data_IF_482426769654
#
_entry.id   IF_482426769654
#
_cell.length_a   1.000
_cell.length_b   1.000
_cell.length_c   1.000
_cell.angle_alpha   90.00
_cell.angle_beta   90.00
_cell.angle_gamma   90.00
#
_symmetry.space_group_name_H-M   'P 1'
#
loop_
_entity.id
_entity.type
_entity.pdbx_description
1 polymer ?
#
# COMPACT_ATOMS: atom_id res chain seq x y z
N UNK A 1 19.77 27.38 -20.01
CA UNK A 1 18.03 27.39 -19.62
C UNK A 1 18.49 26.60 -18.21
N UNK A 2 17.88 26.98 -16.98
CA UNK A 2 17.68 26.19 -15.93
C UNK A 2 16.12 25.47 -15.90
N UNK A 3 16.23 23.35 -15.92
CA UNK A 3 15.73 22.87 -16.09
C UNK A 3 15.02 23.02 -14.75
N UNK A 4 13.81 23.11 -14.29
CA UNK A 4 12.99 22.70 -13.21
C UNK A 4 12.24 21.37 -13.46
N UNK A 5 12.54 20.88 -12.28
CA UNK A 5 12.08 19.72 -12.29
C UNK A 5 11.56 19.62 -10.36
N UNK A 6 10.60 18.59 -10.85
CA UNK A 6 9.14 17.90 -9.50
C UNK A 6 10.26 16.42 -9.20
N UNK A 7 10.48 16.27 -7.76
CA UNK A 7 10.81 15.12 -7.53
C UNK A 7 9.75 14.53 -6.34
N UNK A 8 9.11 13.25 -6.70
CA UNK A 8 8.19 12.89 -5.51
C UNK A 8 8.89 11.74 -5.19
N UNK A 9 8.72 11.62 -3.65
CA UNK A 9 9.60 10.99 -2.87
C UNK A 9 8.46 9.78 -2.29
N UNK A 10 8.00 8.85 -2.36
CA UNK A 10 7.48 7.77 -2.06
C UNK A 10 7.86 7.08 -0.96
N UNK A 11 7.41 7.37 0.32
CA UNK A 11 7.69 6.40 1.21
C UNK A 11 6.92 5.06 1.23
N UNK A 12 7.77 3.38 1.99
CA UNK A 12 7.08 2.34 1.29
C UNK A 12 8.03 1.50 2.38
N UNK A 13 7.49 0.64 2.41
CA UNK A 13 8.33 -0.61 3.11
C UNK A 13 8.11 -2.08 1.88
N UNK A 14 9.22 -2.62 1.21
CA UNK A 14 9.58 -4.01 0.64
C UNK A 14 9.99 -4.49 1.22
N UNK A 15 9.24 -5.74 1.79
CA UNK A 15 10.03 -6.72 2.05
C UNK A 15 9.49 -8.29 1.89
N UNK A 16 10.55 -8.94 1.03
CA UNK A 16 10.12 -10.48 0.53
C UNK A 16 9.99 -11.27 1.61
N UNK A 17 8.53 -11.76 1.31
CA UNK A 17 7.56 -12.75 1.83
C UNK A 17 8.22 -14.09 2.09
N UNK A 18 9.04 -14.46 2.83
CA UNK A 18 9.57 -15.77 2.87
C UNK A 18 10.93 -15.98 3.18
N UNK A 19 11.36 -14.93 2.18
CA UNK A 19 13.22 -14.91 2.20
C UNK A 19 14.03 -14.33 2.84
N UNK A 20 13.72 -13.31 2.74
CA UNK A 20 13.83 -12.42 4.12
C UNK A 20 13.47 -13.08 5.69
N UNK A 21 12.21 -13.31 6.05
CA UNK A 21 11.99 -14.46 7.42
C UNK A 21 10.96 -14.97 7.18
N UNK A 22 10.55 -15.45 7.90
CA UNK A 22 9.10 -16.32 8.24
C UNK A 22 8.12 -15.41 7.42
N UNK A 23 6.67 -16.05 7.09
CA UNK A 23 5.94 -15.14 6.26
C UNK A 23 4.64 -14.29 7.63
N UNK A 24 4.91 -15.20 8.45
CA UNK A 24 4.19 -14.63 10.12
C UNK A 24 4.76 -13.65 10.52
N UNK A 25 6.26 -14.00 10.53
CA UNK A 25 7.10 -12.62 11.09
C UNK A 25 7.13 -11.45 10.24
N UNK A 26 7.57 -11.31 8.95
CA UNK A 26 7.35 -10.45 7.66
C UNK A 26 5.57 -9.69 7.91
N UNK A 27 4.80 -10.80 8.40
CA UNK A 27 3.22 -10.14 8.10
C UNK A 27 3.33 -9.02 9.70
N UNK A 28 3.98 -9.24 10.88
CA UNK A 28 4.56 -8.87 12.33
C UNK A 28 5.25 -7.62 11.85
N UNK A 29 6.17 -7.70 10.85
CA UNK A 29 7.09 -6.57 10.43
C UNK A 29 5.70 -5.23 9.56
N UNK A 30 5.48 -5.66 8.58
CA UNK A 30 4.53 -4.56 8.06
C UNK A 30 3.25 -4.02 8.83
N UNK A 31 3.13 -4.97 10.09
CA UNK A 31 1.92 -4.07 11.15
C UNK A 31 2.48 -3.12 11.79
N UNK A 32 3.28 -3.53 11.94
CA UNK A 32 4.93 -2.76 13.01
C UNK A 32 4.64 -1.29 12.23
N UNK A 33 5.64 -1.18 10.89
CA UNK A 33 5.63 -0.24 9.74
C UNK A 33 4.48 0.60 9.69
N UNK A 34 3.55 0.11 9.43
CA UNK A 34 2.08 0.68 9.10
C UNK A 34 1.64 1.30 10.65
N UNK A 35 1.89 0.55 12.02
CA UNK A 35 1.38 1.52 13.32
C UNK A 35 2.39 2.80 13.23
N UNK A 36 3.87 2.72 13.49
CA UNK A 36 5.25 3.18 12.58
C UNK A 36 4.52 4.87 11.99
N UNK A 37 4.20 4.58 10.60
CA UNK A 37 3.58 5.40 9.83
C UNK A 37 2.43 6.02 10.65
N UNK A 38 1.70 5.42 11.06
CA UNK A 38 0.53 5.77 12.11
C UNK A 38 0.72 7.05 12.89
N UNK A 39 1.81 6.68 13.66
CA UNK A 39 2.35 7.25 14.81
C UNK A 39 3.28 8.62 14.99
N UNK A 40 4.12 8.41 13.38
CA UNK A 40 4.80 9.82 12.72
C UNK A 40 3.80 10.61 12.39
N UNK A 41 2.46 10.64 11.79
CA UNK A 41 1.96 11.30 11.09
C UNK A 41 0.60 12.02 12.54
N UNK A 42 0.61 11.20 14.04
CA UNK A 42 -0.12 11.74 15.02
C UNK A 42 0.93 12.88 15.59
N UNK A 43 2.16 11.99 15.80
CA UNK A 43 3.64 13.46 15.47
C UNK A 43 2.74 14.80 14.94
N UNK A 44 3.11 15.07 13.78
CA UNK A 44 3.11 15.64 12.81
C UNK A 44 1.30 16.93 13.18
N UNK A 45 0.62 16.12 13.33
CA UNK A 45 -1.00 16.65 13.63
C UNK A 45 -1.17 16.64 15.02
N UNK A 46 -0.13 16.91 16.15
CA UNK A 46 0.36 17.34 17.39
C UNK A 46 1.01 18.17 17.95
N UNK A 47 1.81 18.50 16.33
CA UNK A 47 2.94 19.63 16.32
C UNK A 47 4.31 18.96 17.43
N UNK A 48 4.44 18.22 17.28
CA UNK A 48 5.62 17.70 17.89
C UNK A 48 6.87 17.10 16.96
N UNK A 49 5.89 16.27 15.99
CA UNK A 49 6.62 16.29 14.06
C UNK A 49 7.72 16.78 13.54
N UNK A 50 7.91 18.05 13.70
CA UNK A 50 8.53 19.27 13.05
C UNK A 50 9.49 18.70 11.82
N UNK A 51 10.35 17.72 12.18
CA UNK A 51 10.91 17.49 11.00
C UNK A 51 10.30 16.53 10.25
N UNK A 52 9.35 16.14 10.31
CA UNK A 52 8.89 14.49 9.49
C UNK A 52 7.65 15.46 8.84
N UNK A 53 7.45 16.80 8.30
CA UNK A 53 5.97 17.78 7.87
C UNK A 53 6.47 17.11 6.45
N UNK A 54 4.88 17.00 6.11
CA UNK A 54 4.83 16.73 4.46
C UNK A 54 4.97 14.76 4.55
N UNK A 55 5.41 14.09 5.52
CA UNK A 55 5.56 12.70 5.42
C UNK A 55 4.21 12.10 5.25
N UNK A 56 3.94 11.39 3.88
CA UNK A 56 3.57 10.53 3.29
C UNK A 56 3.26 9.11 3.21
N UNK A 57 3.02 8.02 3.39
CA UNK A 57 2.78 6.78 3.66
C UNK A 57 2.26 5.99 2.65
N UNK A 58 3.23 5.02 1.61
CA UNK A 58 2.15 3.93 0.61
C UNK A 58 2.44 2.72 1.20
N UNK A 59 1.13 2.00 1.52
CA UNK A 59 0.85 0.78 1.72
C UNK A 59 1.91 -0.15 0.27
N UNK A 60 2.64 -0.60 0.18
CA UNK A 60 3.08 -1.43 -1.39
C UNK A 60 1.47 -2.26 -1.87
N UNK A 61 1.32 -3.51 -0.94
CA UNK A 61 0.45 -4.17 -1.14
C UNK A 61 -0.52 -4.20 -0.34
N UNK A 62 -2.04 -4.78 -0.45
CA UNK A 62 -2.62 -4.90 0.31
C UNK A 62 -3.03 -5.98 1.34
N UNK A 63 -1.70 -7.21 0.79
CA UNK A 63 -1.87 -8.06 2.23
C UNK A 63 -0.89 -7.35 3.02
N UNK A 64 -0.35 -6.21 3.25
CA UNK A 64 0.06 -5.85 4.38
C UNK A 64 -0.73 -5.09 4.97
N UNK A 65 -1.74 -4.47 4.79
CA UNK A 65 -3.09 -3.89 4.95
C UNK A 65 -4.08 -4.80 5.83
N UNK A 66 -3.99 -6.31 4.98
CA UNK A 66 -4.81 -7.26 5.75
C UNK A 66 -4.50 -7.58 7.09
N UNK A 67 -2.60 -7.35 7.17
CA UNK A 67 -2.01 -8.15 8.06
C UNK A 67 -2.15 -7.36 9.25
N UNK A 68 -2.12 -5.85 9.02
CA UNK A 68 -2.45 -4.58 9.97
C UNK A 68 -3.88 -5.38 10.77
N UNK A 69 -4.78 -5.40 9.92
CA UNK A 69 -6.35 -5.32 10.39
C UNK A 69 -6.78 -6.64 10.77
N UNK A 70 -5.74 -7.59 10.67
CA UNK A 70 -6.03 -8.50 11.15
C UNK A 70 -5.34 -8.98 12.71
N UNK A 71 -4.74 -7.95 13.44
CA UNK A 71 -3.53 -7.93 14.40
C UNK A 71 -3.43 -6.32 15.32
N UNK A 72 -3.78 -5.10 14.87
CA UNK A 72 -3.75 -3.65 15.16
C UNK A 72 -4.94 -3.55 15.89
N UNK A 73 -4.98 -3.00 17.06
CA UNK A 73 -6.10 -2.57 17.70
C UNK A 73 -6.81 -1.76 17.05
N UNK A 74 -8.03 -1.97 17.44
CA UNK A 74 -9.28 -0.10 16.73
C UNK A 74 -8.53 0.46 17.15
N UNK A 75 -8.18 0.87 17.93
CA UNK A 75 -7.41 2.47 18.14
C UNK A 75 -6.61 2.66 16.95
N UNK A 76 -5.53 1.81 16.80
CA UNK A 76 -4.72 2.39 15.20
C UNK A 76 -5.48 1.74 14.00
N UNK A 77 -6.48 1.40 13.95
CA UNK A 77 -7.32 0.95 12.98
C UNK A 77 -7.94 2.54 12.59
N UNK A 78 -8.89 2.89 13.83
CA UNK A 78 -9.65 4.54 13.26
C UNK A 78 -8.25 5.34 12.92
N UNK A 79 -7.09 5.40 13.82
CA UNK A 79 -6.42 6.41 12.85
C UNK A 79 -6.06 6.01 11.81
N UNK A 80 -5.59 4.95 11.47
CA UNK A 80 -4.86 4.57 9.75
C UNK A 80 -6.12 5.17 8.78
N UNK A 81 -7.56 4.60 8.92
CA UNK A 81 -8.24 4.58 8.14
C UNK A 81 -8.87 6.32 8.49
N UNK A 82 -8.67 7.07 9.29
CA UNK A 82 -8.98 8.75 9.15
C UNK A 82 -7.44 9.42 7.69
N UNK A 83 -6.40 8.74 8.78
CA UNK A 83 -5.36 9.04 7.51
C UNK A 83 -5.31 8.49 6.01
N UNK A 84 -5.83 7.45 5.65
CA UNK A 84 -5.75 6.96 4.29
C UNK A 84 -6.98 8.21 3.64
N UNK A 85 -8.26 8.91 4.17
CA UNK A 85 -9.45 9.49 4.09
C UNK A 85 -8.72 10.77 3.86
N UNK A 86 -7.67 11.33 4.80
CA UNK A 86 -6.84 12.60 4.39
C UNK A 86 -5.62 12.43 3.43
N UNK A 87 -5.57 10.90 2.42
CA UNK A 87 -4.68 10.53 1.76
C UNK A 87 -3.24 11.43 2.37
N UNK A 88 -2.74 10.67 3.21
CA UNK A 88 -1.95 10.84 3.92
C UNK A 88 -1.23 9.48 4.05
N UNK A 89 -2.02 8.61 3.88
CA UNK A 89 -1.98 7.32 3.87
C UNK A 89 -2.12 6.64 2.48
N UNK A 90 -1.23 6.18 1.50
CA UNK A 90 -2.26 4.72 0.33
C UNK A 90 -2.14 4.03 0.31
N UNK A 91 -3.59 3.44 -0.43
CA UNK A 91 -3.60 1.87 -0.62
C UNK A 91 -3.06 1.64 -2.05
N UNK A 92 -2.32 0.57 -1.99
CA UNK A 92 -2.23 -0.04 -3.16
C UNK A 92 -3.68 -1.12 -3.95
N UNK A 93 -3.64 -1.19 -4.92
CA UNK A 93 -4.60 -2.04 -5.40
C UNK A 93 -3.95 -3.54 -5.74
N UNK A 94 -2.65 -3.58 -5.73
CA UNK A 94 -2.01 -4.78 -5.96
C UNK A 94 -2.34 -5.54 -4.59
N UNK A 95 -2.26 -6.98 -4.82
CA UNK A 95 -2.06 -7.57 -3.05
C UNK A 95 -1.00 -7.90 -2.94
N UNK A 96 -0.21 -8.78 -4.01
CA UNK A 96 1.14 -9.30 -3.42
C UNK A 96 1.89 -8.90 -4.97
N UNK A 97 3.47 -8.48 -4.18
CA UNK A 97 4.20 -8.71 -5.33
C UNK A 97 4.62 -10.09 -5.94
N UNK A 98 4.10 -10.51 -6.92
CA UNK A 98 4.48 -11.55 -7.48
C UNK A 98 4.34 -11.80 -9.05
N UNK A 99 4.90 -12.59 -9.69
CA UNK A 99 4.64 -12.97 -11.19
C UNK A 99 3.55 -13.61 -11.12
N UNK A 100 2.83 -13.16 -12.35
CA UNK A 100 1.22 -14.13 -12.03
C UNK A 100 1.53 -15.53 -12.39
N UNK A 101 1.36 -16.37 -11.50
CA UNK A 101 1.09 -17.39 -12.02
C UNK A 101 -0.22 -18.05 -11.18
N UNK A 102 -1.11 -17.19 -11.28
CA UNK A 102 -2.52 -17.12 -10.96
C UNK A 102 -3.40 -17.47 -11.81
N UNK A 103 -4.79 -17.95 -11.92
CA UNK A 103 -5.68 -17.82 -12.93
C UNK A 103 -6.04 -16.35 -12.95
N UNK A 104 -6.69 -15.80 -14.40
CA UNK A 104 -7.80 -14.76 -13.76
C UNK A 104 -8.08 -13.60 -13.12
N UNK A 105 -9.36 -15.19 -12.71
CA UNK A 105 -10.34 -14.56 -11.79
C UNK A 105 -9.75 -14.51 -10.26
N UNK A 106 -8.77 -15.55 -9.85
CA UNK A 106 -7.78 -15.29 -9.18
C UNK A 106 -7.26 -14.20 -8.48
N UNK A 107 -6.41 -13.33 -9.89
CA UNK A 107 -5.97 -12.53 -9.85
C UNK A 107 -7.09 -11.11 -9.75
N UNK A 108 -8.05 -10.97 -10.26
CA UNK A 108 -9.27 -10.51 -10.29
C UNK A 108 -10.27 -10.00 -9.16
N UNK A 109 -10.05 -11.18 -8.52
CA UNK A 109 -10.61 -11.37 -7.39
C UNK A 109 -9.58 -10.29 -6.08
N UNK A 110 -7.87 -10.87 -5.98
CA UNK A 110 -7.18 -10.45 -5.44
C UNK A 110 -7.40 -8.86 -5.37
N UNK A 111 -7.14 -8.30 -5.87
CA UNK A 111 -7.34 -6.84 -6.99
C UNK A 111 -8.10 -6.14 -6.35
N UNK A 112 -9.17 -6.33 -6.45
CA UNK A 112 -10.71 -5.98 -5.74
C UNK A 112 -11.12 -6.14 -4.52
N UNK A 113 -10.12 -6.48 -3.67
CA UNK A 113 -10.52 -6.70 -2.51
C UNK A 113 -9.76 -5.28 -1.60
N UNK A 114 -9.00 -4.57 -2.65
CA UNK A 114 -8.24 -3.20 -2.25
C UNK A 114 -9.45 -2.27 -2.66
N UNK A 115 -10.17 -2.47 -3.40
CA UNK A 115 -11.00 -1.51 -3.98
C UNK A 115 -12.23 -2.01 -3.15
N UNK A 116 -12.19 -2.66 -2.74
CA UNK A 116 -13.82 -3.41 -1.76
C UNK A 116 -13.79 -2.58 -0.28
N UNK A 117 -12.41 -2.47 -0.10
CA UNK A 117 -11.95 -2.27 1.28
C UNK A 117 -12.14 -0.08 1.20
N UNK A 118 -11.51 -0.47 -0.07
CA UNK A 118 -11.18 1.41 -0.26
C UNK A 118 -12.42 2.21 -0.26
N UNK A 119 -13.81 1.41 -0.94
CA UNK A 119 -15.09 2.02 -1.12
C UNK A 119 -15.71 1.93 0.51
N UNK A 120 -15.51 0.72 1.28
CA UNK A 120 -15.38 0.84 3.07
C UNK A 120 -15.46 2.02 3.54
N UNK A 121 -14.32 1.96 3.32
CA UNK A 121 -13.77 3.64 4.00
C UNK A 121 -13.84 4.79 3.58
N UNK A 122 -14.73 4.98 2.58
CA UNK A 122 -14.80 6.56 1.62
C UNK A 122 -13.46 6.70 0.88
N UNK A 123 -12.53 5.73 0.61
CA UNK A 123 -11.65 5.98 0.02
C UNK A 123 -11.42 5.18 -1.48
N UNK A 124 -11.30 6.11 -2.73
CA UNK A 124 -11.54 5.51 -3.67
C UNK A 124 -9.72 4.78 -4.34
N UNK A 125 -9.61 3.49 -3.99
CA UNK A 125 -7.90 3.19 -4.64
C UNK A 125 -8.32 3.09 -6.11
N UNK A 126 -7.17 3.82 -6.52
CA UNK A 126 -7.20 4.42 -7.65
C UNK A 126 -5.32 3.40 -8.52
N UNK A 127 -4.92 3.77 -7.75
CA UNK A 127 -3.40 2.77 -8.01
C UNK A 127 -2.96 1.66 -7.26
N UNK A 128 -2.36 0.55 -7.93
CA UNK A 128 -1.27 -0.23 -7.83
C UNK A 128 0.45 0.13 -7.97
N UNK A 129 0.97 -0.68 -6.71
CA UNK A 129 2.24 -0.55 -6.98
C UNK A 129 2.77 -1.93 -6.70
N UNK A 130 3.71 -2.32 -7.89
CA UNK A 130 3.88 -3.83 -7.69
C UNK A 130 5.38 -3.45 -7.79
N UNK A 131 6.80 -4.20 -7.26
CA UNK A 131 7.76 -3.88 -7.50
C UNK A 131 8.83 -5.13 -7.25
N UNK A 132 9.97 -5.14 -7.46
CA UNK A 132 10.91 -6.12 -7.73
C UNK A 132 10.59 -7.43 -7.96
N UNK A 133 9.63 -7.32 -9.15
CA UNK A 133 9.29 -8.50 -9.97
C UNK A 133 10.22 -8.38 -11.33
N UNK A 134 10.11 -9.27 -12.07
CA UNK A 134 10.77 -9.43 -13.36
C UNK A 134 9.73 -9.50 -14.48
N UNK A 135 8.68 -9.02 -14.30
CA UNK A 135 7.21 -8.39 -15.65
C UNK A 135 6.28 -8.37 -15.35
N UNK A 136 5.29 -8.66 -15.80
CA UNK A 136 3.91 -8.66 -15.56
C UNK A 136 3.08 -9.44 -16.51
N UNK A 137 1.96 -10.40 -16.82
CA UNK A 137 1.09 -10.40 -17.56
C UNK A 137 0.09 -9.37 -18.50
N UNK A 138 -0.01 -9.18 -19.25
CA UNK A 138 -1.42 -8.52 -19.75
C UNK A 138 -2.63 -8.60 -19.36
N UNK A 139 -3.00 -9.40 -18.70
CA UNK A 139 -4.07 -10.11 -17.87
C UNK A 139 -3.94 -9.37 -16.67
N UNK A 140 -2.28 -9.01 -16.10
CA UNK A 140 -2.85 -8.28 -14.90
C UNK A 140 -3.05 -6.74 -15.34
N UNK A 141 -2.36 -5.88 -16.24
CA UNK A 141 -3.28 -4.65 -16.79
C UNK A 141 -4.67 -4.80 -16.63
N UNK A 142 -5.68 -6.01 -17.36
CA UNK A 142 -7.08 -5.51 -17.30
C UNK A 142 -7.36 -6.14 -16.26
N UNK A 143 -7.35 -6.92 -15.26
CA UNK A 143 -7.46 -7.02 -14.25
C UNK A 143 -7.80 -5.88 -13.25
N UNK A 144 -6.67 -4.70 -13.45
CA UNK A 144 -6.29 -3.59 -12.88
C UNK A 144 -7.42 -2.65 -13.56
N UNK A 145 -7.75 -2.64 -14.64
CA UNK A 145 -8.42 -2.09 -15.41
C UNK A 145 -9.92 -2.46 -15.27
N UNK A 146 -10.55 -3.47 -15.18
CA UNK A 146 -11.55 -4.08 -14.37
C UNK A 146 -11.63 -3.55 -12.95
N UNK A 147 -11.38 -3.77 -12.40
CA UNK A 147 -11.27 -3.02 -11.16
C UNK A 147 -11.28 -1.15 -10.76
N UNK A 148 -11.12 -0.72 -12.10
CA UNK A 148 -10.99 0.51 -12.22
C UNK A 148 -10.00 0.80 -11.36
N UNK A 149 -8.43 0.43 -11.25
CA UNK A 149 -7.27 0.58 -10.82
C UNK A 149 -6.42 1.39 -12.31
N UNK A 150 -6.35 2.90 -12.26
CA UNK A 150 -6.25 3.52 -13.54
C UNK A 150 -4.10 3.63 -13.54
N UNK A 151 -3.69 3.51 -12.19
CA UNK A 151 -2.02 3.76 -12.46
C UNK A 151 -1.41 2.86 -11.98
N UNK A 152 -0.58 2.32 -12.13
CA UNK A 152 0.35 1.61 -12.26
C UNK A 152 1.81 1.93 -11.79
N UNK A 153 2.63 1.88 -10.69
CA UNK A 153 3.93 1.76 -10.39
C UNK A 153 4.46 0.74 -10.43
N UNK A 154 6.07 -0.18 -11.42
CA UNK A 154 6.62 -0.59 -10.99
C UNK A 154 7.71 -0.19 -11.31
N UNK A 155 8.73 -1.49 -10.50
CA UNK A 155 10.10 -1.05 -10.95
C UNK A 155 10.54 -2.77 -10.66
N UNK A 156 11.76 -3.20 -11.62
CA UNK A 156 12.82 -3.81 -11.06
C UNK A 156 13.78 -3.78 -10.26
#
# INVERSE_FOLDING_TARGET
MKRNWTVYLIHHSHTDIGYTERQDKIATYHRDFICQAVDILDEIHNGTGKEAQGFKWQCENFWQVRNFYASASDSYIERFEKYVQGGEIGLSGNYLNLTELVSYDVLFERIGLAKEYGRKIGYPVRSAMCADINGMAWGYADALAENEIQHLYTCI
#
